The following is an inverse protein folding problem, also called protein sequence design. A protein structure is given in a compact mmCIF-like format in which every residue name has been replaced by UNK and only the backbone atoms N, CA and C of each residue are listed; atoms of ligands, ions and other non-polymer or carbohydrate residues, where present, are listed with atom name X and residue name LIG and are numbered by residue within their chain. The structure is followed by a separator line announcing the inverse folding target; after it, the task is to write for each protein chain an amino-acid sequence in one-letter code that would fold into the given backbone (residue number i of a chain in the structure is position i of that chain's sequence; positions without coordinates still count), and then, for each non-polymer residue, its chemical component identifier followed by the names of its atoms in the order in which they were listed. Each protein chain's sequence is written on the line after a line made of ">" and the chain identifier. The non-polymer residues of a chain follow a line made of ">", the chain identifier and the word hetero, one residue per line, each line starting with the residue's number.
data_IF_967604371972
#
_entry.id   IF_967604371972
#
_cell.length_a   1.000
_cell.length_b   1.000
_cell.length_c   1.000
_cell.angle_alpha   90.00
_cell.angle_beta   90.00
_cell.angle_gamma   90.00
#
_symmetry.space_group_name_H-M   'P 1'
#
loop_
_entity.id
_entity.type
_entity.pdbx_description
1 polymer ?
#
# COMPACT_ATOMS: atom_id res chain seq x y z
N UNK A 1 -19.07 19.88 3.36
CA UNK A 1 -18.87 18.41 3.98
C UNK A 1 -18.09 17.16 3.30
N UNK A 2 -19.18 16.93 2.87
CA UNK A 2 -18.90 14.99 1.97
C UNK A 2 -17.82 15.26 1.70
N UNK A 3 -17.27 16.50 0.96
CA UNK A 3 -15.91 15.92 0.12
C UNK A 3 -14.52 15.21 0.77
N UNK A 4 -14.59 16.14 2.41
CA UNK A 4 -13.66 15.55 3.48
C UNK A 4 -14.10 14.45 3.93
N UNK A 5 -14.96 13.71 4.00
CA UNK A 5 -15.26 12.38 4.48
C UNK A 5 -14.90 11.19 3.23
N UNK A 6 -14.86 11.37 1.91
CA UNK A 6 -14.51 10.58 0.71
C UNK A 6 -13.14 10.94 1.09
N UNK A 7 -12.17 11.59 0.81
CA UNK A 7 -11.24 11.84 1.08
C UNK A 7 -10.55 11.36 2.59
N UNK A 8 -11.69 11.09 3.31
CA UNK A 8 -10.16 10.15 4.12
C UNK A 8 -10.61 8.94 4.12
N UNK A 9 -11.84 8.46 4.03
CA UNK A 9 -12.07 6.89 3.37
C UNK A 9 -10.73 6.72 2.31
N UNK A 10 -10.64 7.47 0.98
CA UNK A 10 -9.74 7.19 0.08
C UNK A 10 -8.15 7.05 0.38
N UNK A 11 -8.10 8.01 1.11
CA UNK A 11 -6.74 7.60 2.14
C UNK A 11 -6.28 6.29 2.76
N UNK A 12 -7.36 6.38 3.70
CA UNK A 12 -7.19 5.32 4.69
C UNK A 12 -7.52 3.67 3.56
N UNK A 13 -8.06 3.77 2.80
CA UNK A 13 -7.93 2.18 1.98
C UNK A 13 -6.77 2.17 1.16
N UNK A 14 -6.34 3.36 0.31
CA UNK A 14 -5.70 3.13 -0.17
C UNK A 14 -3.68 2.92 1.19
N UNK A 15 -3.64 3.42 2.02
CA UNK A 15 -2.75 2.91 2.93
C UNK A 15 -3.47 1.55 3.67
N UNK A 16 -4.31 0.65 3.72
CA UNK A 16 -4.62 -0.13 4.07
C UNK A 16 -4.82 -1.45 3.32
N UNK A 17 -4.11 -1.31 1.76
CA UNK A 17 -4.25 -2.00 0.74
C UNK A 17 -2.97 -1.90 0.39
N UNK A 18 -2.36 -1.01 0.32
CA UNK A 18 -0.82 -0.92 0.30
C UNK A 18 -0.26 -1.71 1.21
N UNK A 19 -0.15 -1.42 2.77
CA UNK A 19 0.39 -2.37 3.74
C UNK A 19 -0.15 -3.85 3.54
N UNK A 20 -1.57 -4.03 3.01
CA UNK A 20 -1.95 -5.67 3.00
C UNK A 20 -1.06 -6.41 1.96
N UNK A 21 -0.94 -5.61 0.58
CA UNK A 21 -0.04 -5.90 -0.84
C UNK A 21 1.86 -5.88 -0.26
N UNK A 22 2.29 -5.24 0.54
CA UNK A 22 3.46 -4.78 0.83
C UNK A 22 3.53 -6.39 1.67
N UNK A 23 2.94 -6.81 2.86
CA UNK A 23 2.91 -7.93 3.64
C UNK A 23 2.94 -9.42 2.74
N UNK A 24 1.96 -9.41 1.80
CA UNK A 24 1.71 -10.23 1.37
C UNK A 24 2.93 -10.57 0.12
N UNK A 25 3.52 -9.65 -0.80
CA UNK A 25 4.17 -9.87 -1.43
C UNK A 25 6.08 -10.33 -0.71
N UNK A 26 6.22 -9.96 0.51
CA UNK A 26 7.16 -10.15 1.25
C UNK A 26 6.78 -11.79 1.82
N UNK A 27 5.89 -12.15 1.81
CA UNK A 27 5.52 -13.58 2.48
C UNK A 27 5.82 -14.27 1.62
N UNK A 28 5.34 -13.80 -0.05
CA UNK A 28 6.10 -14.89 -1.05
C UNK A 28 7.63 -14.43 -1.84
N UNK A 29 8.37 -14.00 -0.53
CA UNK A 29 9.87 -13.40 -0.42
C UNK A 29 9.93 -12.90 -1.69
N UNK A 30 9.57 -11.37 -2.65
CA UNK A 30 9.47 -10.67 -3.66
C UNK A 30 10.72 -10.04 -2.83
N UNK A 31 11.48 -9.54 -4.25
CA UNK A 31 12.12 -8.45 -3.79
C UNK A 31 12.00 -7.48 -3.59
N UNK A 32 12.53 -6.38 -3.29
CA UNK A 32 11.80 -5.06 -2.47
C UNK A 32 11.07 -4.10 -3.86
N UNK A 33 11.60 -4.51 -5.06
CA UNK A 33 11.25 -3.85 -6.18
C UNK A 33 9.93 -4.09 -6.93
N UNK A 34 9.71 -5.72 -6.68
CA UNK A 34 8.44 -6.38 -6.70
C UNK A 34 7.69 -6.15 -5.30
N UNK A 35 8.04 -6.21 -4.37
CA UNK A 35 6.99 -5.71 -3.39
C UNK A 35 6.46 -4.91 -3.74
N UNK A 36 7.37 -3.32 -4.11
CA UNK A 36 6.53 -2.01 -4.47
C UNK A 36 5.61 -2.55 -5.52
N UNK A 37 6.08 -3.09 -6.14
CA UNK A 37 4.59 -3.12 -7.60
C UNK A 37 3.37 -3.76 -7.13
N UNK A 38 3.88 -4.78 -6.01
CA UNK A 38 2.17 -6.08 -5.55
C UNK A 38 1.78 -4.71 -4.27
N UNK A 39 2.39 -4.13 -3.70
CA UNK A 39 1.74 -3.13 -3.08
C UNK A 39 1.11 -1.86 -3.49
N UNK A 40 1.16 -1.61 -4.82
CA UNK A 40 1.17 -0.21 -5.82
C UNK A 40 -0.28 -0.89 -6.26
N UNK A 41 -0.16 -2.24 -7.00
CA UNK A 41 -1.34 -2.95 -7.73
C UNK A 41 -2.37 -3.11 -6.77
N UNK A 42 -2.10 -3.63 -5.68
CA UNK A 42 -3.12 -3.93 -4.31
C UNK A 42 -3.93 -2.16 -4.19
N UNK A 43 -3.23 -1.24 -4.38
CA UNK A 43 -3.73 0.08 -3.80
C UNK A 43 -4.92 0.74 -4.95
N UNK A 44 -3.97 0.79 -5.97
CA UNK A 44 -4.45 1.56 -6.93
C UNK A 44 -5.83 0.85 -7.92
N UNK A 45 -5.70 -0.94 -7.88
CA UNK A 45 -5.96 -1.39 -8.30
C UNK A 45 -7.76 -1.79 -8.48
N UNK A 46 -8.25 -1.45 -6.92
CA UNK A 46 -9.66 -1.36 -6.76
C UNK A 46 -10.21 0.11 -7.33
N UNK A 47 -9.36 1.35 -6.67
CA UNK A 47 -9.83 2.51 -7.58
C UNK A 47 -10.06 2.92 -8.60
N UNK A 48 -8.57 2.20 -9.64
CA UNK A 48 -8.78 2.32 -11.29
C UNK A 48 -10.15 1.23 -11.60
N UNK A 49 -10.54 -0.12 -11.01
CA UNK A 49 -11.67 -0.66 -11.74
C UNK A 49 -13.11 -0.20 -11.09
N UNK A 50 -12.81 0.89 -10.06
CA UNK A 50 -14.42 1.89 -9.93
C UNK A 50 -14.33 2.79 -10.68
N UNK A 51 -13.14 3.06 -10.86
CA UNK A 51 -13.34 4.61 -11.88
C UNK A 51 -13.73 4.10 -13.58
N UNK A 52 -12.97 2.81 -14.25
CA UNK A 52 -13.59 2.37 -15.17
C UNK A 52 -14.61 1.87 -15.57
N UNK A 53 -15.56 1.59 -14.28
CA UNK A 53 -16.80 0.85 -13.92
C UNK A 53 -17.78 2.22 -14.14
N UNK A 54 -17.20 3.76 -13.79
CA UNK A 54 -18.22 4.29 -13.90
C UNK A 54 -17.57 5.74 -14.70
N UNK A 55 -16.82 5.41 -15.74
CA UNK A 55 -16.42 6.02 -16.73
C UNK A 55 -15.65 7.44 -16.45
N UNK A 56 -15.24 7.32 -15.25
CA UNK A 56 -14.15 8.52 -14.60
C UNK A 56 -12.66 8.46 -15.14
N UNK A 57 -12.43 9.27 -15.18
CA UNK A 57 -10.82 9.64 -15.14
C UNK A 57 -10.03 8.70 -13.94
N UNK A 58 -9.05 7.92 -14.20
CA UNK A 58 -8.53 7.21 -13.03
C UNK A 58 -7.89 8.13 -11.85
N UNK A 59 -8.07 8.24 -10.90
CA UNK A 59 -7.81 9.12 -9.65
C UNK A 59 -6.34 9.29 -9.61
N UNK A 60 -5.59 8.08 -9.84
CA UNK A 60 -3.99 8.35 -9.25
C UNK A 60 -3.10 9.05 -10.22
N UNK A 61 -3.66 8.77 -11.82
CA UNK A 61 -2.91 9.50 -12.46
C UNK A 61 -3.10 11.16 -12.73
N UNK A 62 -4.31 11.68 -11.98
CA UNK A 62 -4.30 13.11 -11.85
C UNK A 62 -3.72 13.53 -10.37
N UNK A 63 -3.40 12.78 -9.16
CA UNK A 63 -2.37 13.56 -8.56
C UNK A 63 -1.53 11.87 -7.50
N UNK A 64 -0.40 13.09 -7.96
CA UNK A 64 0.85 12.42 -7.28
C UNK A 64 1.35 12.29 -5.87
N UNK A 65 0.07 12.66 -5.02
CA UNK A 65 0.09 12.42 -3.64
C UNK A 65 -0.28 10.91 -3.10
N UNK A 66 -1.32 10.50 -4.36
CA UNK A 66 -1.93 9.09 -4.54
C UNK A 66 -0.46 7.99 -4.39
N UNK A 67 0.79 8.44 -5.28
CA UNK A 67 1.48 7.99 -5.44
C UNK A 67 2.59 7.91 -4.25
N UNK A 68 2.87 8.55 -4.16
CA UNK A 68 3.87 8.74 -2.55
C UNK A 68 3.33 7.93 -1.84
N UNK A 69 2.02 8.27 -1.27
CA UNK A 69 1.55 7.76 0.09
C UNK A 69 1.75 6.68 -0.47
N UNK A 70 1.22 5.81 -1.11
CA UNK A 70 1.75 4.02 -1.56
C UNK A 70 3.38 3.83 -1.60
N UNK A 71 3.85 4.78 -1.88
CA UNK A 71 5.72 4.52 -1.18
C UNK A 71 5.84 4.35 -0.66
N UNK A 72 5.25 5.76 0.54
CA UNK A 72 5.80 6.03 1.67
C UNK A 72 5.67 4.47 2.56
N UNK A 73 4.00 4.30 2.58
CA UNK A 73 3.16 3.72 3.05
C UNK A 73 4.01 2.22 3.12
N UNK A 74 3.92 1.70 1.33
CA UNK A 74 5.05 0.50 1.57
C UNK A 74 6.55 0.34 2.42
N UNK A 75 7.14 1.65 1.90
CA UNK A 75 8.48 1.57 2.90
C UNK A 75 8.44 1.54 4.23
N UNK A 76 7.35 2.40 4.70
CA UNK A 76 6.87 2.14 6.28
C UNK A 76 6.73 0.76 6.74
N UNK A 77 5.88 0.23 6.03
CA UNK A 77 5.33 -1.36 6.03
C UNK A 77 6.64 -2.56 6.32
N UNK A 78 7.72 -2.18 5.48
CA UNK A 78 8.78 -2.64 5.22
C UNK A 78 9.47 -2.74 5.57
N UNK A 79 9.94 -1.49 6.64
CA UNK A 79 10.69 -1.36 7.52
C UNK A 79 9.75 -2.03 8.97
N UNK A 80 9.01 -1.54 9.68
CA UNK A 80 8.29 -2.21 10.66
C UNK A 80 8.31 -3.80 10.24
N UNK A 81 7.85 -4.55 9.42
CA UNK A 81 8.19 -6.40 9.23
C UNK A 81 9.53 -6.10 9.56
N UNK A 82 10.86 -5.59 9.27
CA UNK A 82 11.93 -6.16 9.21
C UNK A 82 12.33 -5.89 11.01
N UNK A 83 11.97 -4.95 11.25
CA UNK A 83 12.49 -4.48 12.97
C UNK A 83 11.49 -5.56 13.84
N UNK A 84 10.43 -6.14 13.48
CA UNK A 84 9.68 -7.55 13.74
C UNK A 84 10.44 -8.19 13.93
N UNK A 85 10.93 -8.98 12.77
CA UNK A 85 11.84 -10.56 12.06
C UNK A 85 13.06 -10.64 12.76
N UNK A 86 13.48 -9.29 12.80
CA UNK A 86 14.95 -8.51 13.94
C UNK A 86 14.73 -9.25 15.75
N UNK A 87 13.40 -8.67 16.07
CA UNK A 87 13.35 -8.84 16.97
C UNK A 87 12.72 -10.39 17.70
N UNK A 88 12.32 -11.33 16.86
CA UNK A 88 12.20 -12.38 16.82
C UNK A 88 13.33 -13.19 16.48
N UNK A 89 14.36 -13.16 15.91
CA UNK A 89 15.59 -13.16 15.84
C UNK A 89 16.41 -13.49 16.97
N UNK A 90 16.21 -12.38 17.61
CA UNK A 90 17.06 -12.35 18.74
C UNK A 90 16.61 -13.34 20.62
N UNK A 91 15.23 -13.47 20.04
CA UNK A 91 15.05 -13.80 21.23
C UNK A 91 15.08 -15.51 21.01
N UNK A 92 14.67 -16.25 20.13
CA UNK A 92 15.30 -17.33 19.93
C UNK A 92 16.73 -18.10 20.16
N UNK A 93 17.77 -17.34 20.55
CA UNK A 93 19.25 -17.47 20.57
C UNK A 93 19.72 -16.93 21.90
N UNK A 94 18.56 -17.02 22.99
CA UNK A 94 18.92 -16.66 24.09
C UNK A 94 18.38 -17.73 24.80
#
# INVERSE_FOLDING_TARGET
>A
MHEQFNFAIEVLGTISFSMSGTFAAMQKRLDPFGVLIIAFVTSVGGGTVRDLLLDVPVFWMHDLLTCVLILATSIFAMIFKSIEKKLQSNLIYL
#
